data_IF_352840442891
#
_entry.id   IF_352840442891
#
_cell.length_a   1.000
_cell.length_b   1.000
_cell.length_c   1.000
_cell.angle_alpha   90.00
_cell.angle_beta   90.00
_cell.angle_gamma   90.00
#
_symmetry.space_group_name_H-M   'P 1'
#
loop_
_entity.id
_entity.type
_entity.pdbx_description
1 polymer ?
#
# COMPACT_ATOMS: atom_id res chain seq x y z
N UNK A 1 17.13 20.09 -20.11
CA UNK A 1 15.69 20.40 -20.34
C UNK A 1 15.51 19.08 -19.74
N UNK A 2 14.14 19.53 -18.48
CA UNK A 2 13.58 18.64 -17.62
C UNK A 2 12.19 19.06 -17.99
N UNK A 3 12.00 18.06 -18.82
CA UNK A 3 9.96 17.64 -19.25
C UNK A 3 9.90 16.51 -18.00
N UNK A 4 8.90 17.33 -17.11
CA UNK A 4 8.21 16.39 -15.92
C UNK A 4 7.01 16.21 -16.20
N UNK A 5 6.15 15.24 -16.44
CA UNK A 5 4.90 14.67 -16.51
C UNK A 5 4.37 14.36 -15.10
N UNK A 6 3.62 15.07 -14.49
CA UNK A 6 3.13 14.75 -13.06
C UNK A 6 1.55 14.25 -12.94
N UNK A 7 0.54 14.33 -14.08
CA UNK A 7 -1.02 13.81 -13.94
C UNK A 7 -0.90 12.80 -14.75
N UNK A 8 -2.03 11.58 -14.01
CA UNK A 8 -2.87 10.40 -14.88
C UNK A 8 -3.45 11.52 -16.27
N UNK A 9 -2.87 11.01 -17.23
CA UNK A 9 -3.34 11.23 -18.85
C UNK A 9 -3.06 12.29 -19.58
N UNK A 10 -1.99 12.63 -19.51
CA UNK A 10 -0.19 13.28 -20.07
C UNK A 10 0.24 11.89 -20.91
N UNK A 11 -0.08 10.61 -20.29
CA UNK A 11 0.86 10.30 -21.61
C UNK A 11 -0.41 9.08 -21.71
N UNK A 12 -0.69 8.58 -22.94
CA UNK A 12 -1.88 7.91 -23.65
C UNK A 12 -0.96 6.52 -23.96
N UNK A 13 -1.46 5.88 -23.49
CA UNK A 13 -1.21 4.14 -23.31
C UNK A 13 -1.77 3.90 -24.55
N UNK A 14 -2.52 4.24 -25.77
CA UNK A 14 -2.44 4.00 -27.12
C UNK A 14 -1.73 4.42 -27.98
N UNK A 15 -0.98 5.64 -27.01
CA UNK A 15 -0.11 6.47 -28.37
C UNK A 15 1.43 6.50 -27.31
N UNK A 16 2.40 5.73 -27.19
CA UNK A 16 3.57 5.25 -25.96
C UNK A 16 4.66 6.33 -26.36
N UNK A 17 4.44 6.94 -27.37
CA UNK A 17 5.66 7.93 -28.07
C UNK A 17 5.41 9.34 -27.11
N UNK A 18 6.58 9.18 -26.34
CA UNK A 18 6.85 10.48 -26.04
C UNK A 18 7.71 11.19 -27.55
N UNK A 19 7.41 12.57 -27.78
CA UNK A 19 8.19 13.38 -28.13
C UNK A 19 9.02 14.59 -28.08
N UNK A 20 9.85 14.48 -27.41
CA UNK A 20 10.90 15.48 -27.17
C UNK A 20 11.92 16.08 -27.98
N UNK A 21 11.42 17.45 -28.24
CA UNK A 21 12.41 18.68 -29.34
C UNK A 21 13.24 19.16 -27.90
N UNK A 22 14.58 19.37 -28.15
CA UNK A 22 15.90 19.91 -27.97
C UNK A 22 16.24 21.28 -28.99
N UNK A 23 16.05 22.34 -28.57
CA UNK A 23 17.06 23.30 -28.82
C UNK A 23 18.07 23.75 -28.36
N UNK A 24 19.09 23.63 -29.14
CA UNK A 24 20.38 23.71 -28.70
C UNK A 24 21.51 25.07 -29.23
N UNK A 25 22.04 25.72 -27.72
CA UNK A 25 22.44 26.76 -28.18
C UNK A 25 23.48 26.73 -29.01
N UNK A 26 24.45 27.46 -29.13
CA UNK A 26 25.59 27.41 -29.89
C UNK A 26 27.14 26.79 -29.60
N UNK A 27 27.38 27.61 -28.29
CA UNK A 27 28.30 27.21 -27.15
C UNK A 27 27.65 25.14 -26.25
N UNK A 28 26.58 24.69 -26.99
CA UNK A 28 26.09 23.32 -25.92
C UNK A 28 27.09 22.54 -26.92
N UNK A 29 27.20 20.90 -26.35
CA UNK A 29 27.59 20.15 -26.90
C UNK A 29 26.54 19.36 -27.86
N UNK A 30 27.06 18.38 -28.72
CA UNK A 30 25.82 17.71 -29.95
C UNK A 30 25.51 16.21 -29.56
N UNK A 31 26.09 16.09 -28.30
CA UNK A 31 25.28 14.65 -27.22
C UNK A 31 24.39 15.46 -26.50
N UNK A 32 22.93 14.75 -26.29
CA UNK A 32 22.11 14.53 -25.95
C UNK A 32 21.66 13.55 -24.89
N UNK A 33 22.02 13.42 -23.69
CA UNK A 33 21.60 12.74 -22.47
C UNK A 33 20.06 12.52 -22.40
N UNK A 34 19.61 11.84 -22.83
CA UNK A 34 18.19 11.52 -22.06
C UNK A 34 17.75 10.34 -21.28
N UNK A 35 17.69 10.88 -19.68
CA UNK A 35 17.34 9.84 -18.66
C UNK A 35 15.64 9.99 -18.42
N UNK A 36 15.12 8.48 -18.45
CA UNK A 36 13.81 8.02 -18.26
C UNK A 36 13.86 7.56 -16.79
N UNK A 37 12.96 7.71 -15.84
CA UNK A 37 12.74 7.50 -14.69
C UNK A 37 11.50 7.27 -14.41
N UNK A 38 11.09 6.05 -13.52
CA UNK A 38 9.90 5.54 -12.85
C UNK A 38 9.95 5.54 -11.94
N UNK A 39 8.76 6.23 -10.49
CA UNK A 39 8.86 6.16 -9.40
C UNK A 39 7.56 5.71 -9.18
N UNK A 40 7.25 4.97 -7.98
CA UNK A 40 6.52 4.42 -6.74
C UNK A 40 5.22 6.05 -6.39
N UNK A 41 3.98 6.08 -6.51
CA UNK A 41 3.57 7.08 -6.05
C UNK A 41 3.31 8.45 -6.87
N UNK A 42 4.86 9.08 -6.61
CA UNK A 42 4.81 10.12 -6.51
C UNK A 42 6.72 10.53 -7.28
N UNK A 43 7.38 11.33 -7.33
CA UNK A 43 8.21 12.12 -7.75
C UNK A 43 9.55 11.90 -7.29
N UNK A 44 9.54 11.20 -5.88
CA UNK A 44 10.69 11.64 -4.92
C UNK A 44 11.76 10.91 -4.81
N UNK A 45 12.55 10.73 -4.57
CA UNK A 45 14.14 10.24 -5.18
C UNK A 45 14.21 9.07 -4.46
N UNK A 46 13.64 8.50 -2.52
CA UNK A 46 13.36 7.80 -2.32
C UNK A 46 12.74 6.67 -3.01
N UNK A 47 11.69 7.23 -3.67
CA UNK A 47 10.40 6.60 -4.92
C UNK A 47 10.81 5.95 -5.85
N UNK A 48 12.19 6.06 -6.13
CA UNK A 48 12.76 5.91 -7.73
C UNK A 48 12.80 4.49 -7.91
N UNK A 49 11.96 3.70 -8.86
CA UNK A 49 11.99 2.11 -9.20
C UNK A 49 12.29 1.74 -10.58
N UNK A 50 12.91 2.58 -11.70
CA UNK A 50 13.45 2.37 -12.31
C UNK A 50 14.25 3.36 -13.71
N UNK A 51 15.25 3.51 -13.79
CA UNK A 51 15.73 4.54 -14.47
C UNK A 51 16.63 3.94 -15.75
N UNK A 52 16.26 4.58 -16.65
CA UNK A 52 17.33 4.62 -18.08
C UNK A 52 17.76 5.48 -18.51
N UNK A 53 19.21 5.64 -19.38
CA UNK A 53 19.92 6.30 -19.50
C UNK A 53 19.82 6.19 -21.41
N UNK A 54 19.91 7.16 -21.96
CA UNK A 54 20.65 6.95 -23.43
C UNK A 54 21.44 8.46 -24.02
N UNK A 55 22.90 8.42 -24.52
CA UNK A 55 23.14 9.29 -25.04
C UNK A 55 23.14 9.42 -26.58
N UNK A 56 22.46 10.62 -27.31
CA UNK A 56 22.42 10.33 -28.78
C UNK A 56 23.23 11.78 -29.18
N UNK A 57 24.24 11.22 -30.35
CA UNK A 57 25.21 12.68 -30.93
C UNK A 57 24.72 12.34 -32.16
N UNK A 58 24.12 14.27 -32.50
CA UNK A 58 24.00 15.00 -33.74
C UNK A 58 25.09 15.42 -34.07
N UNK A 59 24.93 14.86 -35.38
CA UNK A 59 26.28 15.81 -36.48
C UNK A 59 25.72 16.97 -36.89
N UNK A 60 24.21 17.19 -37.12
CA UNK A 60 23.14 17.94 -37.79
C UNK A 60 22.40 18.13 -37.22
N UNK A 61 21.11 19.05 -37.19
CA UNK A 61 19.55 18.59 -37.00
C UNK A 61 19.42 17.86 -37.41
N UNK A 62 18.38 17.12 -36.69
CA UNK A 62 17.36 15.69 -36.99
C UNK A 62 16.89 14.44 -36.00
N UNK A 63 16.36 13.97 -36.30
CA UNK A 63 15.43 12.96 -35.21
C UNK A 63 15.89 11.88 -35.54
N UNK A 64 16.20 11.09 -34.03
CA UNK A 64 16.74 10.20 -33.25
C UNK A 64 15.07 9.47 -32.44
N UNK A 65 15.37 7.78 -32.53
CA UNK A 65 14.57 7.18 -31.90
C UNK A 65 15.17 6.16 -30.78
N UNK A 66 14.66 6.39 -29.43
CA UNK A 66 14.97 4.83 -28.60
C UNK A 66 13.58 4.43 -28.44
N UNK A 67 13.50 3.49 -28.14
CA UNK A 67 12.95 2.28 -27.64
C UNK A 67 13.06 1.60 -26.33
N UNK A 68 12.22 1.81 -25.73
CA UNK A 68 12.42 1.66 -23.86
C UNK A 68 12.03 0.58 -24.11
N UNK A 69 12.66 -0.53 -24.26
CA UNK A 69 12.35 -2.31 -23.94
C UNK A 69 10.92 -2.42 -22.51
N UNK A 70 11.96 -2.01 -21.74
CA UNK A 70 11.31 -2.62 -20.47
C UNK A 70 11.60 -0.98 -19.35
N UNK A 71 10.93 -0.85 -19.06
CA UNK A 71 10.97 0.43 -17.75
C UNK A 71 9.55 -0.10 -17.16
N UNK A 72 9.98 -1.32 -16.44
CA UNK A 72 8.11 -1.72 -16.13
C UNK A 72 9.05 -2.46 -14.77
N UNK A 73 8.39 -2.10 -13.76
CA UNK A 73 7.76 -3.07 -12.30
C UNK A 73 6.60 -3.08 -12.71
N UNK A 74 5.77 -4.49 -12.31
CA UNK A 74 4.59 -4.10 -12.88
C UNK A 74 3.70 -3.50 -11.15
N UNK A 75 2.38 -3.34 -11.94
CA UNK A 75 1.60 -2.81 -10.59
C UNK A 75 0.35 -3.52 -10.78
N UNK A 76 0.40 -4.95 -10.48
CA UNK A 76 -1.08 -5.81 -10.92
C UNK A 76 -2.14 -5.77 -10.48
N UNK A 77 -2.10 -4.86 -9.38
CA UNK A 77 -3.37 -4.78 -8.15
C UNK A 77 -3.87 -3.09 -8.31
N UNK A 78 -3.18 -2.28 -9.05
CA UNK A 78 -3.41 -1.09 -9.02
C UNK A 78 -3.07 -0.37 -8.05
N UNK A 79 -2.60 -0.31 -7.23
CA UNK A 79 -2.52 0.34 -5.97
C UNK A 79 -1.04 1.26 -5.93
N UNK A 80 -0.63 1.31 -6.78
CA UNK A 80 0.64 2.52 -7.26
C UNK A 80 1.62 2.31 -6.22
N UNK A 81 1.60 1.47 -5.61
CA UNK A 81 3.16 0.22 -5.02
C UNK A 81 3.58 -0.35 -6.39
N UNK A 82 4.77 -1.11 -6.29
CA UNK A 82 5.16 -1.86 -7.17
C UNK A 82 6.04 -3.15 -6.40
N UNK A 83 5.86 -4.06 -6.55
CA UNK A 83 6.96 -5.34 -6.55
C UNK A 83 8.48 -5.11 -6.19
N UNK A 84 8.98 -5.68 -5.21
CA UNK A 84 10.28 -5.61 -5.35
C UNK A 84 10.98 -6.60 -6.29
N UNK A 85 11.55 -5.57 -7.49
CA UNK A 85 11.74 -6.37 -8.86
C UNK A 85 12.65 -5.63 -9.73
N UNK A 86 12.81 -6.05 -11.07
CA UNK A 86 13.43 -5.07 -12.10
C UNK A 86 14.39 -4.50 -11.90
N UNK A 87 15.05 -3.52 -12.78
CA UNK A 87 16.11 -3.00 -12.73
C UNK A 87 17.13 -3.08 -11.29
N UNK A 88 16.26 -2.15 -10.40
CA UNK A 88 17.05 -1.69 -9.12
C UNK A 88 16.55 -2.24 -8.24
N UNK A 89 15.57 -2.85 -8.53
CA UNK A 89 15.52 -3.74 -7.18
C UNK A 89 14.38 -3.10 -5.95
N UNK A 90 13.96 -2.42 -6.10
CA UNK A 90 13.27 -0.75 -5.53
C UNK A 90 12.01 -0.82 -4.91
N UNK A 91 11.42 -1.55 -5.61
CA UNK A 91 9.69 -1.85 -5.47
C UNK A 91 9.77 -2.22 -3.61
N UNK A 92 8.55 -1.83 -3.57
CA UNK A 92 7.94 -1.41 -1.87
C UNK A 92 6.96 -2.19 -1.40
N UNK A 93 6.33 -2.77 -2.63
CA UNK A 93 5.01 -3.49 -2.77
C UNK A 93 5.47 -4.82 -2.17
N UNK A 94 4.60 -5.86 -0.93
CA UNK A 94 5.27 -7.08 -0.82
C UNK A 94 4.19 -8.25 -1.77
N UNK A 95 2.76 -8.00 -1.52
CA UNK A 95 1.86 -8.57 -2.71
C UNK A 95 1.51 -7.80 -3.94
N UNK A 96 1.68 -7.93 -5.27
CA UNK A 96 1.59 -6.93 -6.22
C UNK A 96 0.02 -7.70 -6.71
N UNK A 97 -0.71 -8.73 -6.26
CA UNK A 97 -1.73 -9.48 -6.23
C UNK A 97 -2.28 -8.83 -5.65
N UNK A 98 -2.45 -8.07 -4.61
CA UNK A 98 -3.48 -7.36 -3.32
C UNK A 98 -3.42 -6.02 -3.07
N UNK A 99 -4.19 -5.38 -3.31
CA UNK A 99 -3.90 -3.53 -3.19
C UNK A 99 -4.43 -3.29 -1.95
N UNK A 100 -4.90 -3.98 -1.32
CA UNK A 100 -4.66 -3.67 0.30
C UNK A 100 -3.16 -4.04 1.13
N UNK A 101 -1.99 -4.24 0.55
CA UNK A 101 -0.99 -4.92 1.09
C UNK A 101 -0.02 -3.95 0.11
N UNK A 102 0.16 -3.01 1.43
CA UNK A 102 1.24 -2.36 0.67
C UNK A 102 1.98 -1.48 2.14
N UNK A 103 3.13 -0.63 1.67
CA UNK A 103 4.18 0.46 2.66
C UNK A 103 2.75 0.83 3.32
N UNK A 104 2.56 1.22 4.70
CA UNK A 104 1.52 2.10 5.56
C UNK A 104 0.25 1.27 5.22
N UNK A 105 -0.11 0.31 5.10
CA UNK A 105 -1.96 -0.05 4.94
C UNK A 105 -2.30 0.12 6.26
N UNK A 106 -3.45 -0.35 6.88
CA UNK A 106 -4.22 -0.79 7.76
C UNK A 106 -3.28 -2.67 8.08
N UNK A 107 -3.26 -3.12 8.87
CA UNK A 107 -3.13 -4.31 9.42
C UNK A 107 -4.23 -5.04 9.39
N UNK A 108 -4.77 -6.17 8.82
CA UNK A 108 -5.87 -6.64 8.92
C UNK A 108 -5.52 -8.28 9.67
N UNK A 109 -6.47 -8.38 10.62
CA UNK A 109 -6.19 -10.03 11.13
C UNK A 109 -6.76 -11.04 10.14
N UNK A 110 -6.13 -11.45 9.43
CA UNK A 110 -5.91 -12.17 8.03
C UNK A 110 -4.58 -13.39 7.97
N UNK A 111 -4.12 -12.94 8.70
CA UNK A 111 -2.27 -13.85 8.92
C UNK A 111 -1.28 -13.79 7.87
N UNK A 112 -1.54 -12.06 7.32
CA UNK A 112 -0.53 -11.63 6.33
C UNK A 112 0.29 -10.02 6.46
N UNK A 113 0.99 -10.05 5.91
CA UNK A 113 1.68 -8.54 6.26
C UNK A 113 0.93 -7.69 5.64
N UNK A 114 0.00 -6.77 5.68
CA UNK A 114 -0.73 -6.06 4.87
C UNK A 114 -0.12 -4.58 4.72
N UNK A 115 0.95 -4.25 5.77
CA UNK A 115 1.59 -2.67 5.93
C UNK A 115 3.13 -3.07 5.28
N UNK A 116 3.06 -4.18 4.65
CA UNK A 116 4.67 -4.61 4.33
C UNK A 116 5.69 -3.93 5.06
N UNK A 117 5.60 -4.07 6.77
CA UNK A 117 6.83 -3.56 7.03
C UNK A 117 7.73 -4.98 7.76
N UNK A 118 7.27 -6.60 7.25
CA UNK A 118 7.70 -7.06 7.55
C UNK A 118 7.31 -8.01 8.50
N UNK A 119 6.32 -7.56 9.34
CA UNK A 119 5.80 -8.35 10.50
C UNK A 119 4.48 -8.20 10.53
N UNK A 120 3.78 -9.95 10.74
CA UNK A 120 2.50 -9.93 10.49
C UNK A 120 1.39 -8.83 11.40
N UNK A 121 0.59 -8.76 11.23
CA UNK A 121 -1.02 -8.24 12.17
C UNK A 121 0.13 -7.51 13.43
N UNK A 122 1.26 -6.89 13.39
CA UNK A 122 1.42 -5.57 14.41
C UNK A 122 0.94 -4.66 13.80
N UNK A 123 -0.13 -4.11 14.60
CA UNK A 123 -0.41 -2.65 14.40
C UNK A 123 -2.20 -2.26 14.01
N UNK A 124 -2.62 -1.65 13.43
CA UNK A 124 -4.66 -1.18 13.67
C UNK A 124 -5.03 -2.28 13.40
N UNK A 125 -5.23 -2.71 15.04
CA UNK A 125 -5.99 -4.51 15.13
C UNK A 125 -7.68 -4.13 14.66
N UNK A 126 -8.39 -4.81 14.38
CA UNK A 126 -9.59 -4.23 13.77
C UNK A 126 -11.02 -4.74 14.65
N UNK A 127 -10.57 -5.69 15.18
CA UNK A 127 -10.74 -6.52 16.39
C UNK A 127 -10.77 -5.99 18.07
N UNK A 128 -11.97 -5.79 18.86
CA UNK A 128 -11.95 -5.65 20.29
C UNK A 128 -12.38 -6.81 21.25
N UNK A 129 -11.83 -6.82 21.83
CA UNK A 129 -11.67 -8.17 22.79
C UNK A 129 -12.18 -7.67 24.56
N UNK A 130 -12.85 -8.35 24.83
CA UNK A 130 -14.04 -8.05 26.21
C UNK A 130 -13.84 -9.12 27.00
N UNK A 131 -13.27 -8.76 28.32
CA UNK A 131 -13.27 -9.63 29.39
C UNK A 131 -14.93 -9.97 29.52
N UNK A 132 -15.04 -11.55 29.74
CA UNK A 132 -16.35 -12.63 29.87
C UNK A 132 -15.67 -13.45 31.18
N UNK A 133 -16.01 -13.32 32.10
CA UNK A 133 -15.26 -13.66 33.11
C UNK A 133 -16.13 -15.18 33.73
N UNK A 134 -17.43 -14.64 33.80
CA UNK A 134 -18.85 -15.73 34.03
C UNK A 134 -19.14 -16.60 32.95
N UNK A 135 -18.45 -16.52 31.31
CA UNK A 135 -18.20 -17.03 30.48
C UNK A 135 -19.75 -17.29 29.78
N UNK A 136 -20.66 -16.22 29.79
CA UNK A 136 -21.89 -16.39 28.73
C UNK A 136 -22.02 -15.93 27.51
N UNK A 137 -20.97 -15.77 27.34
CA UNK A 137 -20.32 -15.06 25.70
C UNK A 137 -20.90 -13.17 24.87
N UNK A 138 -21.14 -13.01 26.43
CA UNK A 138 -21.01 -11.32 26.61
C UNK A 138 -19.90 -10.73 27.17
N UNK A 139 -18.80 -9.94 26.81
CA UNK A 139 -17.96 -9.26 27.67
C UNK A 139 -18.34 -8.14 28.24
N UNK A 140 -18.07 -7.95 29.56
CA UNK A 140 -17.82 -6.36 30.37
C UNK A 140 -18.18 -5.47 29.51
N UNK A 141 -18.89 -4.53 29.82
CA UNK A 141 -19.24 -2.92 28.73
C UNK A 141 -17.72 -2.55 29.71
N UNK A 142 -16.89 -1.88 28.71
CA UNK A 142 -15.82 -0.99 28.90
C UNK A 142 -14.62 -0.74 27.61
N UNK A 143 -13.64 -0.60 27.91
CA UNK A 143 -12.95 -0.32 26.93
C UNK A 143 -12.28 -1.83 26.73
N UNK A 144 -12.14 -2.05 25.22
CA UNK A 144 -11.81 -3.17 24.68
C UNK A 144 -9.95 -3.60 24.76
N UNK A 145 -9.50 -5.06 24.81
CA UNK A 145 -8.11 -5.07 24.00
C UNK A 145 -8.56 -4.84 22.57
N UNK A 146 -7.66 -3.99 21.95
CA UNK A 146 -7.17 -4.56 20.56
C UNK A 146 -6.22 -5.47 20.55
N UNK A 147 -6.53 -6.66 19.56
CA UNK A 147 -5.49 -7.75 18.75
C UNK A 147 -5.91 -8.46 17.95
N UNK A 148 -5.67 -9.09 17.30
CA UNK A 148 -5.99 -10.45 16.50
C UNK A 148 -6.75 -11.42 17.29
N UNK A 149 -6.18 -12.32 18.09
CA UNK A 149 -6.41 -13.51 18.65
C UNK A 149 -6.71 -12.83 20.40
N UNK A 150 -8.04 -13.78 20.60
CA UNK A 150 -8.23 -13.12 22.19
C UNK A 150 -7.00 -13.24 23.14
N UNK A 151 -6.87 -12.31 23.65
CA UNK A 151 -6.01 -12.26 25.06
C UNK A 151 -5.71 -13.42 26.17
N UNK A 152 -7.41 -13.80 26.17
CA UNK A 152 -7.16 -15.31 26.96
C UNK A 152 -8.75 -15.76 26.21
N UNK A 153 -8.91 -17.00 26.74
CA UNK A 153 -9.96 -17.79 26.75
C UNK A 153 -11.15 -17.01 27.65
N UNK A 154 -11.10 -16.22 28.13
CA UNK A 154 -12.35 -15.30 28.96
C UNK A 154 -12.38 -13.94 28.09
N UNK A 155 -12.19 -13.81 27.19
CA UNK A 155 -12.20 -12.84 25.88
C UNK A 155 -13.25 -13.01 24.68
N UNK A 156 -14.18 -12.41 24.81
CA UNK A 156 -15.45 -12.06 23.44
C UNK A 156 -15.39 -10.92 22.75
N UNK A 157 -15.59 -11.28 21.61
CA UNK A 157 -15.70 -10.28 20.30
C UNK A 157 -16.82 -9.11 21.02
N UNK A 158 -17.79 -9.65 21.58
CA UNK A 158 -18.91 -8.73 21.60
C UNK A 158 -19.21 -8.96 23.11
N UNK A 159 -19.64 -6.89 22.93
CA UNK A 159 -19.58 -6.35 24.42
C UNK A 159 -21.40 -5.88 24.75
N UNK A 160 -21.50 -5.82 26.09
CA UNK A 160 -22.63 -5.78 26.73
C UNK A 160 -23.34 -6.53 28.09
N UNK A 161 -22.23 -6.51 28.81
CA UNK A 161 -22.74 -7.45 29.65
C UNK A 161 -22.75 -6.29 30.79
N UNK A 162 -24.05 -6.53 31.54
CA UNK A 162 -23.98 -5.66 32.60
C UNK A 162 -23.72 -5.70 34.43
N UNK A 163 -23.37 -7.43 34.36
CA UNK A 163 -22.88 -7.89 35.38
C UNK A 163 -22.12 -9.58 34.97
N UNK A 164 -20.85 -9.33 34.84
CA UNK A 164 -19.60 -9.96 34.04
C UNK A 164 -19.37 -11.61 36.09
N UNK A 165 -19.78 -11.05 36.62
CA UNK A 165 -19.98 -11.93 37.51
C UNK A 165 -21.11 -13.14 37.81
N UNK A 166 -21.99 -12.91 36.41
CA UNK A 166 -23.25 -13.95 36.79
C UNK A 166 -23.85 -13.76 35.44
N UNK A 167 -23.38 -15.33 34.56
CA UNK A 167 -23.90 -15.88 33.60
C UNK A 167 -25.47 -16.01 32.97
N UNK A 168 -26.07 -15.42 34.25
CA UNK A 168 -27.60 -15.37 34.04
C UNK A 168 -27.94 -14.11 34.05
N UNK A 169 -27.31 -12.94 33.46
CA UNK A 169 -27.72 -11.61 33.46
C UNK A 169 -26.73 -11.04 32.32
N UNK A 170 -27.09 -11.11 31.06
CA UNK A 170 -26.84 -10.56 29.68
C UNK A 170 -27.88 -10.01 28.85
N UNK A 171 -27.54 -9.31 27.99
CA UNK A 171 -28.07 -8.96 26.96
C UNK A 171 -29.62 -10.26 26.25
N UNK A 172 -29.27 -11.22 26.28
CA UNK A 172 -29.80 -12.36 25.59
C UNK A 172 -30.51 -12.92 26.46
N UNK A 173 -30.64 -12.88 27.98
CA UNK A 173 -31.06 -13.56 29.17
C UNK A 173 -32.47 -13.29 29.13
N UNK A 174 -33.45 -13.91 29.03
CA UNK A 174 -34.98 -13.86 28.99
C UNK A 174 -35.24 -13.45 30.41
N UNK A 175 -35.99 -11.77 30.55
CA UNK A 175 -36.10 -11.64 31.42
C UNK A 175 -36.93 -12.32 32.44
N UNK A 176 -36.67 -13.16 33.18
CA UNK A 176 -37.40 -14.07 34.39
C UNK A 176 -38.24 -12.53 34.87
N UNK A 177 -39.66 -12.98 35.06
CA UNK A 177 -40.35 -11.60 35.67
C UNK A 177 -40.40 -12.30 37.50
N UNK A 178 -38.92 -11.56 38.14
CA UNK A 178 -39.04 -11.95 39.46
C UNK A 178 -39.32 -10.67 40.13
N UNK A 179 -40.39 -10.00 39.97
CA UNK A 179 -41.26 -8.70 40.39
C UNK A 179 -40.41 -7.84 41.13
N UNK A 180 -38.91 -7.31 40.97
CA UNK A 180 -38.15 -6.10 41.10
C UNK A 180 -39.21 -4.73 40.16
#
# INVERSE_FOLDING_TARGET
VLAEFKEPGQFDTNDPVLNVAVFRKADWARDVEITVRAFEKGCATEQLVDERKQTFSFASAGRQEWMIEDLHTADEDGDGFVSPGGPMNRGTDCDDLRATAFPGAPELCNGLDDNCDGQMETGFVNRVWYLDRDRDSFGRNGPGTEACDPPSELHVEVTGDCDDERADIHPNAVEACNSV
#
